data_IF_463386686817
#
_entry.id   IF_463386686817
#
_cell.length_a   1.000
_cell.length_b   1.000
_cell.length_c   1.000
_cell.angle_alpha   90.00
_cell.angle_beta   90.00
_cell.angle_gamma   90.00
#
_symmetry.space_group_name_H-M   'P 1'
#
loop_
_entity.id
_entity.type
_entity.pdbx_description
1 polymer ?
#
# COMPACT_ATOMS: atom_id res chain seq x y z
N UNK A 1 -7.95 -23.09 -0.35
CA UNK A 1 -7.80 -21.80 -0.80
C UNK A 1 -6.80 -21.39 -1.48
N UNK A 2 -5.87 -21.65 -2.50
CA UNK A 2 -4.78 -20.92 -3.06
C UNK A 2 -4.26 -19.98 -2.29
N UNK A 3 -3.26 -19.57 -2.53
CA UNK A 3 -1.86 -18.52 -1.40
C UNK A 3 -2.21 -17.47 -2.50
N UNK A 4 -2.49 -17.51 -4.30
CA UNK A 4 -2.60 -16.42 -4.47
C UNK A 4 -4.29 -15.23 -4.31
N UNK A 5 -4.67 -15.72 -3.61
CA UNK A 5 -6.12 -15.39 -3.06
C UNK A 5 -5.73 -14.29 -2.54
N UNK A 6 -4.87 -14.15 -1.56
CA UNK A 6 -4.52 -13.03 -0.28
C UNK A 6 -3.31 -12.33 -0.81
N UNK A 7 -2.78 -12.69 -2.17
CA UNK A 7 -1.59 -11.38 -2.57
C UNK A 7 -2.15 -9.91 -2.91
N UNK A 8 -1.84 -8.68 -2.78
CA UNK A 8 -2.15 -7.38 -2.91
C UNK A 8 -1.08 -6.91 -3.35
N UNK A 9 -1.72 -5.97 -4.20
CA UNK A 9 -0.20 -4.81 -4.51
C UNK A 9 -0.36 -3.52 -4.35
N UNK A 10 0.49 -2.89 -3.51
CA UNK A 10 0.59 -1.34 -3.14
C UNK A 10 1.08 -0.60 -4.02
N UNK A 11 0.12 0.64 -4.65
CA UNK A 11 1.00 1.62 -5.42
C UNK A 11 0.97 2.38 -4.73
N UNK A 12 2.08 3.31 -4.98
CA UNK A 12 2.23 4.40 -4.19
C UNK A 12 2.34 5.78 -5.18
N UNK A 13 1.62 6.54 -5.54
CA UNK A 13 1.92 7.62 -6.25
C UNK A 13 2.05 9.69 -5.53
N UNK A 14 2.38 10.22 -6.18
CA UNK A 14 2.11 11.94 -5.33
C UNK A 14 0.47 12.39 -6.55
N UNK A 15 -0.08 12.97 -5.93
CA UNK A 15 -1.11 13.89 -6.00
C UNK A 15 -1.48 14.14 -7.43
N UNK A 16 -1.80 13.21 -8.60
CA UNK A 16 -1.79 13.76 -10.27
C UNK A 16 -0.40 13.15 -11.08
N UNK A 17 0.29 12.88 -10.28
CA UNK A 17 1.36 11.97 -10.93
C UNK A 17 1.07 10.42 -11.32
N UNK A 18 2.13 10.15 -12.23
CA UNK A 18 1.71 8.55 -12.07
C UNK A 18 2.17 7.58 -11.28
N UNK A 19 2.00 6.65 -11.00
CA UNK A 19 2.31 5.46 -9.92
C UNK A 19 3.76 5.34 -10.57
N UNK A 20 5.00 5.69 -9.00
CA UNK A 20 5.91 5.95 -8.61
C UNK A 20 6.59 4.53 -8.50
N UNK A 21 5.58 3.86 -7.29
CA UNK A 21 6.76 2.90 -6.71
C UNK A 21 5.30 1.58 -6.82
N UNK A 22 6.18 0.16 -7.11
CA UNK A 22 4.80 -0.62 -6.72
C UNK A 22 5.51 -2.06 -5.27
N UNK A 23 4.73 -2.33 -4.40
CA UNK A 23 5.29 -2.97 -3.68
C UNK A 23 4.13 -4.40 -3.89
N UNK A 24 4.98 -5.62 -3.64
CA UNK A 24 3.65 -6.60 -3.67
C UNK A 24 3.54 -7.34 -2.15
N UNK A 25 2.57 -7.34 -1.51
CA UNK A 25 2.71 -8.37 -0.31
C UNK A 25 1.66 -9.05 -0.48
N UNK A 26 2.12 -10.21 -0.05
CA UNK A 26 1.15 -11.42 0.25
C UNK A 26 1.04 -11.95 1.90
N UNK A 27 -0.22 -12.13 2.16
CA UNK A 27 -0.78 -11.79 3.84
C UNK A 27 -1.18 -13.37 4.08
N UNK A 28 -1.60 -13.55 4.60
CA UNK A 28 -2.79 -15.13 5.10
C UNK A 28 -4.07 -14.73 4.90
N UNK A 29 -3.96 -13.81 4.23
CA UNK A 29 -5.63 -13.42 4.10
C UNK A 29 -6.29 -12.27 5.36
N UNK A 30 -5.34 -12.15 6.44
CA UNK A 30 -5.26 -11.04 7.16
C UNK A 30 -5.61 -9.76 6.78
N UNK A 31 -5.41 -8.90 5.46
CA UNK A 31 -6.03 -7.81 5.24
C UNK A 31 -7.22 -7.70 4.86
N UNK A 32 -6.97 -8.42 3.41
CA UNK A 32 -8.25 -8.73 2.92
C UNK A 32 -9.55 -8.70 3.98
N UNK A 33 -9.36 -9.72 4.77
CA UNK A 33 -10.68 -9.70 5.51
C UNK A 33 -10.83 -8.96 7.12
N UNK A 34 -9.67 -8.11 6.61
CA UNK A 34 -10.13 -7.24 8.49
C UNK A 34 -11.30 -6.00 7.62
N UNK A 35 -11.63 -4.93 8.73
CA UNK A 35 -12.41 -3.74 8.50
C UNK A 35 -11.47 -2.80 8.12
N UNK A 36 -12.13 -1.82 7.73
CA UNK A 36 -11.68 -0.47 7.12
C UNK A 36 -10.60 0.00 7.84
N UNK A 37 -11.10 0.47 9.31
CA UNK A 37 -10.22 1.16 10.68
C UNK A 37 -8.94 0.51 10.15
N UNK A 38 -8.85 -0.77 10.03
CA UNK A 38 -7.53 -2.01 10.66
C UNK A 38 -6.79 -1.33 9.13
N UNK A 39 -7.41 -2.07 8.17
CA UNK A 39 -6.53 -1.32 6.50
C UNK A 39 -5.97 -0.33 6.66
N UNK A 40 -7.04 0.50 6.81
CA UNK A 40 -6.16 2.06 6.98
C UNK A 40 -4.84 1.89 7.66
N UNK A 41 -5.11 1.37 9.04
CA UNK A 41 -3.84 1.75 9.84
C UNK A 41 -2.28 0.67 9.17
N UNK A 42 -2.65 -0.63 8.80
CA UNK A 42 -1.91 -1.39 8.33
C UNK A 42 -0.90 -0.54 7.48
N UNK A 43 -2.06 -0.02 6.35
CA UNK A 43 -1.51 0.31 4.90
C UNK A 43 -0.61 1.68 5.41
N UNK A 44 -0.37 2.59 6.13
CA UNK A 44 -0.03 3.86 6.87
C UNK A 44 1.38 2.98 7.57
N UNK A 45 1.07 2.03 8.20
CA UNK A 45 2.35 0.98 8.68
C UNK A 45 3.29 1.03 7.44
N UNK A 46 2.79 0.04 6.37
CA UNK A 46 3.37 -0.02 5.00
C UNK A 46 4.36 0.74 4.35
N UNK A 47 3.14 1.80 4.50
CA UNK A 47 3.76 3.12 3.32
C UNK A 47 4.81 3.83 4.44
N UNK A 48 5.20 3.99 5.70
CA UNK A 48 6.18 4.11 6.17
C UNK A 48 7.55 3.69 6.23
N UNK A 49 7.20 2.33 6.28
CA UNK A 49 8.33 1.52 6.14
C UNK A 49 8.94 1.46 4.54
N UNK A 50 7.77 1.24 3.18
CA UNK A 50 8.45 0.81 2.43
C UNK A 50 9.24 2.51 1.83
N UNK A 51 8.43 3.58 1.97
CA UNK A 51 8.58 4.63 1.81
C UNK A 51 10.15 5.54 1.93
N UNK A 52 10.24 4.74 3.76
CA UNK A 52 11.68 5.20 3.88
C UNK A 52 13.17 4.41 3.65
N UNK A 53 12.54 2.82 3.35
CA UNK A 53 13.55 1.88 2.78
C UNK A 53 13.63 2.45 1.32
N UNK A 54 12.85 3.01 0.35
CA UNK A 54 13.09 4.14 -0.66
C UNK A 54 13.55 5.15 -0.79
N UNK A 55 14.08 5.88 0.70
CA UNK A 55 14.79 7.21 0.54
C UNK A 55 13.36 7.87 -0.30
N UNK A 56 12.07 7.89 -0.20
CA UNK A 56 11.08 8.65 -1.07
C UNK A 56 11.11 9.93 -0.56
N UNK A 57 11.37 11.12 -1.62
CA UNK A 57 11.04 12.56 -1.03
C UNK A 57 10.03 12.77 0.28
N UNK A 58 9.90 13.58 1.15
CA UNK A 58 8.60 14.10 2.21
C UNK A 58 8.10 14.33 1.35
N UNK A 59 6.48 14.29 1.87
CA UNK A 59 5.21 14.93 2.04
C UNK A 59 4.42 13.96 1.41
N UNK A 60 2.53 14.37 0.88
CA UNK A 60 2.14 13.38 0.67
C UNK A 60 1.99 13.01 -0.79
N UNK A 61 1.88 11.30 -0.45
CA UNK A 61 1.50 10.40 -1.16
C UNK A 61 -0.08 9.67 -1.01
N UNK A 62 -0.33 9.13 -2.19
CA UNK A 62 -1.33 8.69 -2.33
C UNK A 62 -1.27 6.85 -2.52
N UNK A 63 -1.35 6.28 -1.35
CA UNK A 63 -1.45 4.71 -1.05
C UNK A 63 -2.57 4.10 -1.60
N UNK A 64 -2.47 3.24 -2.63
CA UNK A 64 -3.58 2.18 -3.20
C UNK A 64 -3.32 0.71 -3.17
N UNK A 65 -4.33 -0.08 -2.54
CA UNK A 65 -4.17 -1.03 -2.38
C UNK A 65 -5.19 -1.58 -3.21
N UNK A 66 -4.79 -2.50 -3.94
CA UNK A 66 -5.70 -3.33 -4.80
C UNK A 66 -5.33 -4.94 -4.60
N UNK A 67 -6.86 -5.62 -4.50
CA UNK A 67 -6.52 -7.39 -4.88
C UNK A 67 -5.36 -7.99 -6.21
N UNK A 68 -4.48 -8.61 -5.91
CA UNK A 68 -3.90 -9.16 -6.80
C UNK A 68 -5.19 -10.35 -7.52
N UNK A 69 -5.32 -9.88 -8.43
CA UNK A 69 -6.88 -11.00 -9.25
C UNK A 69 -5.88 -11.33 -10.28
N UNK A 70 -6.23 -12.70 -10.88
CA UNK A 70 -5.70 -13.49 -11.72
C UNK A 70 -6.24 -12.83 -13.37
N UNK A 71 -7.68 -12.04 -13.16
CA UNK A 71 -8.00 -11.69 -14.61
C UNK A 71 -7.88 -9.97 -14.10
N UNK A 72 -8.05 -9.11 -15.39
CA UNK A 72 -7.98 -7.63 -15.29
C UNK A 72 -8.66 -6.56 -14.76
N UNK A 73 -9.43 -7.52 -13.76
CA UNK A 73 -10.12 -6.58 -12.77
C UNK A 73 -9.07 -6.05 -11.95
N UNK A 74 -9.03 -5.01 -10.88
CA UNK A 74 -7.67 -4.70 -9.67
C UNK A 74 -9.14 -4.17 -8.90
N UNK A 75 -9.46 -5.20 -7.93
CA UNK A 75 -10.46 -4.84 -6.85
C UNK A 75 -10.01 -3.92 -6.26
N UNK A 76 -9.83 -2.72 -6.02
CA UNK A 76 -9.16 -1.43 -5.26
C UNK A 76 -9.40 -2.02 -3.46
N UNK A 77 -8.70 -2.35 -2.41
CA UNK A 77 -9.48 -2.77 -0.85
C UNK A 77 -9.00 -1.92 -0.45
N UNK A 78 -8.34 -0.75 -0.72
CA UNK A 78 -8.10 0.52 0.33
C UNK A 78 -7.07 1.44 -0.36
N UNK A 79 -7.80 2.79 -0.15
CA UNK A 79 -6.81 4.07 -0.30
C UNK A 79 -6.75 4.78 0.50
N UNK A 80 -5.51 5.27 0.86
CA UNK A 80 -5.27 6.26 1.96
C UNK A 80 -4.16 7.28 1.36
N UNK A 81 -4.26 8.31 1.80
CA UNK A 81 -3.30 10.03 1.77
C UNK A 81 -2.49 9.80 3.21
N UNK A 82 -1.51 9.61 2.92
CA UNK A 82 -0.48 9.27 3.82
C UNK A 82 0.93 10.28 3.68
N UNK A 83 1.56 10.91 4.55
CA UNK A 83 2.04 12.20 4.83
C UNK A 83 3.19 11.60 5.30
N UNK A 84 4.67 11.24 4.22
CA UNK A 84 5.66 11.03 4.70
C UNK A 84 6.60 11.95 5.31
N UNK A 85 6.60 11.59 6.41
CA UNK A 85 8.30 12.57 7.52
C UNK A 85 9.45 12.50 7.22
N UNK A 86 10.12 13.28 7.17
CA UNK A 86 11.57 13.19 6.75
C UNK A 86 11.92 12.28 8.50
N UNK A 87 12.31 10.76 7.85
CA UNK A 87 13.05 9.94 8.29
C UNK A 87 13.97 10.65 9.11
N UNK A 88 13.73 11.31 10.62
CA UNK A 88 14.71 11.81 10.98
C UNK A 88 16.00 11.12 10.97
N UNK A 89 17.34 11.16 10.43
CA UNK A 89 18.41 9.90 10.29
C UNK A 89 19.39 10.62 11.43
N UNK A 90 19.20 10.23 12.83
CA UNK A 90 19.72 10.79 13.93
C UNK A 90 21.09 9.62 14.23
#
# INVERSE_FOLDING_TARGET
>A
MTQENYRHVIEYARRNEPVKYTEVVSDHGWYINSGEEWRIRYTAGCAQDFLDRRGAAPGEWLVVVWRAGTNQDRDRVCAIRYDAKLSATG
#
